data_IF_708400726292
#
_entry.id   IF_708400726292
#
_cell.length_a   1.000
_cell.length_b   1.000
_cell.length_c   1.000
_cell.angle_alpha   90.00
_cell.angle_beta   90.00
_cell.angle_gamma   90.00
#
_symmetry.space_group_name_H-M   'P 1'
#
loop_
_entity.id
_entity.type
_entity.pdbx_description
1 polymer ?
#
# COMPACT_ATOMS: atom_id res chain seq x y z
N UNK A 1 14.91 -19.36 15.43
CA UNK A 1 13.61 -19.41 15.37
C UNK A 1 13.31 -18.17 14.31
N UNK A 2 12.07 -17.85 13.49
CA UNK A 2 11.65 -16.78 12.94
C UNK A 2 10.72 -16.15 13.69
N UNK A 3 10.47 -15.38 14.22
CA UNK A 3 9.79 -14.66 15.09
C UNK A 3 8.80 -14.37 14.07
N UNK A 4 7.35 -14.91 14.68
CA UNK A 4 6.49 -14.06 13.64
C UNK A 4 6.08 -12.93 14.08
N UNK A 5 5.85 -12.20 13.41
CA UNK A 5 5.13 -10.26 13.55
C UNK A 5 3.55 -10.72 13.98
N UNK A 6 3.29 -10.29 14.92
CA UNK A 6 2.25 -10.17 15.26
C UNK A 6 1.32 -9.44 14.29
N UNK A 7 0.03 -9.92 14.12
CA UNK A 7 -0.68 -9.21 12.86
C UNK A 7 -1.69 -8.52 13.35
N UNK A 8 -1.76 -7.15 13.10
CA UNK A 8 -2.20 -5.97 13.91
C UNK A 8 -3.46 -6.29 13.23
N UNK A 9 -4.64 -5.84 14.25
CA UNK A 9 -6.14 -5.26 13.40
C UNK A 9 -6.57 -5.21 12.17
N UNK A 10 -7.06 -5.04 11.11
CA UNK A 10 -7.21 -4.25 9.87
C UNK A 10 -7.78 -3.04 9.90
N UNK A 11 -8.64 -2.98 10.63
CA UNK A 11 -9.18 -1.56 11.30
C UNK A 11 -8.14 0.04 11.81
N UNK A 12 -7.11 -1.04 12.58
CA UNK A 12 -6.17 -0.27 13.08
C UNK A 12 -4.28 -0.03 11.86
N UNK A 13 -4.60 -1.49 11.26
CA UNK A 13 -2.95 -1.25 10.89
C UNK A 13 -2.87 0.30 10.18
N UNK A 14 -3.52 1.17 9.28
CA UNK A 14 -2.98 2.27 9.15
C UNK A 14 -2.75 3.67 10.12
N UNK A 15 -3.66 3.30 10.98
CA UNK A 15 -3.44 4.06 12.02
C UNK A 15 -2.37 4.46 13.18
N UNK A 16 -2.13 3.08 13.56
CA UNK A 16 -1.01 2.72 14.30
C UNK A 16 0.23 3.43 14.05
N UNK A 17 0.77 3.56 12.68
CA UNK A 17 1.72 4.50 12.10
C UNK A 17 1.95 5.91 13.16
N UNK A 18 0.37 6.60 13.36
CA UNK A 18 0.58 7.89 14.10
C UNK A 18 1.16 8.14 15.23
N UNK A 19 2.44 7.91 15.26
CA UNK A 19 3.05 8.50 16.67
C UNK A 19 3.11 9.77 16.87
N UNK A 20 3.03 10.62 15.91
CA UNK A 20 3.12 11.86 16.18
C UNK A 20 1.71 13.30 16.92
N UNK A 21 1.63 13.94 17.75
CA UNK A 21 0.55 14.69 18.19
C UNK A 21 -0.18 14.77 17.21
N UNK A 22 -1.30 15.00 16.85
CA UNK A 22 -2.75 15.51 15.82
C UNK A 22 -2.41 15.22 14.76
N UNK A 23 -1.97 13.61 14.46
CA UNK A 23 -2.25 12.88 13.65
C UNK A 23 -3.44 12.37 13.37
N UNK A 24 -3.86 12.23 14.55
CA UNK A 24 -5.22 11.49 14.84
C UNK A 24 -6.20 12.32 15.34
N UNK A 25 -7.20 12.28 15.01
CA UNK A 25 -8.51 13.54 16.10
C UNK A 25 -8.26 12.62 17.40
N UNK A 26 -8.60 13.57 18.28
CA UNK A 26 -8.98 13.24 19.75
C UNK A 26 -9.89 12.12 20.40
N UNK A 27 -11.22 11.63 19.49
CA UNK A 27 -11.65 10.69 19.48
C UNK A 27 -11.03 9.58 19.01
N UNK A 28 -10.28 9.89 18.40
CA UNK A 28 -10.05 8.20 17.23
C UNK A 28 -8.72 7.99 18.14
N UNK A 29 -7.83 8.79 18.64
CA UNK A 29 -6.66 8.77 19.68
C UNK A 29 -7.14 7.72 20.95
N UNK A 30 -8.37 8.24 21.60
CA UNK A 30 -8.87 7.85 22.51
C UNK A 30 -9.39 6.56 22.09
N UNK A 31 -10.01 6.49 21.27
CA UNK A 31 -10.65 5.23 20.61
C UNK A 31 -9.30 3.75 20.21
N UNK A 32 -8.51 4.33 19.88
CA UNK A 32 -6.62 3.51 19.87
C UNK A 32 -6.16 3.28 20.98
N UNK A 33 -6.24 4.12 22.14
CA UNK A 33 -5.65 3.89 23.14
C UNK A 33 -6.06 2.86 24.29
N UNK A 34 -7.71 2.98 23.80
CA UNK A 34 -8.61 1.80 24.35
C UNK A 34 -8.42 -0.08 23.82
N UNK A 35 -8.46 0.33 22.25
CA UNK A 35 -8.13 -0.81 22.04
C UNK A 35 -6.54 -1.45 22.27
N UNK A 36 -5.57 -0.85 22.14
CA UNK A 36 -4.05 -1.26 22.72
C UNK A 36 -4.35 -2.32 24.12
N UNK A 37 -4.90 -1.75 25.19
CA UNK A 37 -5.07 -2.28 25.95
C UNK A 37 -5.81 -3.61 25.93
N UNK A 38 -6.28 -3.75 25.39
CA UNK A 38 -6.73 -5.50 24.97
C UNK A 38 -6.53 -5.96 24.11
N UNK A 39 -5.95 -5.09 22.66
CA UNK A 39 -4.92 -6.08 21.67
C UNK A 39 -3.53 -6.05 21.87
N UNK A 40 -2.74 -7.22 22.06
CA UNK A 40 -1.52 -7.45 22.30
C UNK A 40 -0.75 -7.14 21.05
N UNK A 41 -1.10 -7.53 20.00
CA UNK A 41 -0.71 -7.16 18.78
C UNK A 41 -0.74 -5.85 18.20
N UNK A 42 -1.49 -5.34 18.74
CA UNK A 42 -1.63 -3.93 18.24
C UNK A 42 -0.54 -3.37 18.79
N UNK A 43 -0.42 -3.45 20.54
CA UNK A 43 0.28 -2.79 21.10
C UNK A 43 1.64 -3.09 20.52
N UNK A 44 2.14 -4.18 20.23
CA UNK A 44 3.68 -4.82 20.00
C UNK A 44 3.78 -4.16 18.53
N UNK A 45 2.91 -3.50 17.45
CA UNK A 45 3.09 -3.36 16.74
C UNK A 45 3.11 -1.56 16.61
N UNK A 46 2.32 -1.14 17.48
CA UNK A 46 2.76 0.53 17.77
C UNK A 46 3.96 0.68 18.25
N UNK A 47 4.77 -0.32 19.48
CA UNK A 47 6.48 -0.24 20.01
C UNK A 47 6.65 -0.10 18.74
N UNK A 48 6.84 -0.75 17.95
CA UNK A 48 7.76 -1.31 16.66
C UNK A 48 7.78 0.41 16.21
N UNK A 49 6.24 0.85 15.92
CA UNK A 49 6.70 1.72 15.43
C UNK A 49 7.56 3.38 16.18
N UNK A 50 6.96 2.86 18.13
CA UNK A 50 7.81 3.72 18.10
C UNK A 50 9.65 3.73 18.38
N UNK A 51 9.70 2.68 18.68
CA UNK A 51 11.16 2.76 18.18
C UNK A 51 11.88 2.78 17.06
N UNK A 52 10.90 2.49 15.55
CA UNK A 52 11.76 3.41 14.48
C UNK A 52 11.78 4.83 14.30
N UNK A 53 10.58 5.34 14.87
CA UNK A 53 10.51 7.00 15.13
C UNK A 53 11.46 7.68 15.95
N UNK A 54 12.10 6.70 17.02
CA UNK A 54 13.31 7.01 17.56
C UNK A 54 14.76 6.97 17.10
N UNK A 55 14.69 6.00 16.37
CA UNK A 55 15.59 5.63 15.51
C UNK A 55 15.83 6.74 14.77
N UNK A 56 14.78 7.60 13.96
CA UNK A 56 14.75 8.67 12.65
C UNK A 56 15.15 9.51 13.45
N UNK A 57 14.56 9.79 14.85
CA UNK A 57 14.83 11.08 15.19
C UNK A 57 16.20 11.27 15.92
N UNK A 58 16.84 9.81 15.77
CA UNK A 58 18.40 9.71 16.67
C UNK A 58 19.39 10.01 15.02
N UNK A 59 18.20 9.47 14.41
CA UNK A 59 19.41 9.75 12.80
C UNK A 59 20.30 11.35 13.19
N UNK A 60 21.69 11.55 12.84
CA UNK A 60 22.72 12.86 13.07
C UNK A 60 21.98 13.72 11.99
N UNK A 61 21.85 14.91 12.65
CA UNK A 61 21.96 16.19 11.86
C UNK A 61 22.69 16.66 10.71
N UNK A 62 21.94 17.82 9.61
CA UNK A 62 22.63 17.51 8.21
C UNK A 62 23.73 17.86 8.39
N UNK A 63 24.72 18.49 9.65
CA UNK A 63 25.86 19.27 9.69
C UNK A 63 27.05 17.43 9.47
N UNK A 64 26.43 16.24 10.17
CA UNK A 64 26.96 14.95 10.05
C UNK A 64 26.94 14.72 8.74
N UNK A 65 25.94 15.38 7.77
CA UNK A 65 25.60 14.64 6.28
C UNK A 65 26.18 15.58 5.46
N UNK A 66 26.94 16.65 5.45
CA UNK A 66 27.32 17.68 5.02
C UNK A 66 28.44 16.95 3.70
N UNK A 67 29.20 15.28 4.25
CA UNK A 67 29.65 15.17 3.15
C UNK A 67 28.94 13.83 2.19
N UNK A 68 27.91 13.61 1.83
CA UNK A 68 26.91 13.15 1.81
C UNK A 68 26.27 14.24 0.72
N UNK A 69 26.48 15.32 0.97
CA UNK A 69 25.86 16.60 0.18
C UNK A 69 25.86 15.96 -1.15
N UNK A 70 24.60 15.65 -1.95
CA UNK A 70 24.25 15.55 -3.60
C UNK A 70 25.28 17.10 -4.42
N UNK A 71 25.95 16.43 -5.25
CA UNK A 71 26.29 18.08 -5.99
C UNK A 71 25.13 18.45 -5.79
N UNK A 72 25.14 20.69 -5.66
CA UNK A 72 24.17 21.22 -5.36
C UNK A 72 23.33 20.69 -6.75
N UNK A 73 21.74 20.62 -6.38
CA UNK A 73 20.72 21.24 -6.98
C UNK A 73 20.79 22.43 -7.77
N UNK A 74 21.75 22.77 -8.59
CA UNK A 74 22.40 23.50 -9.07
C UNK A 74 22.69 22.51 -11.10
N UNK A 75 22.97 21.04 -10.62
CA UNK A 75 23.87 20.52 -11.95
C UNK A 75 22.52 19.45 -12.46
N UNK A 76 21.39 19.33 -11.49
CA UNK A 76 20.10 19.38 -12.38
C UNK A 76 19.70 20.53 -12.94
N UNK A 77 20.03 20.83 -14.62
CA UNK A 77 19.68 21.99 -15.12
C UNK A 77 18.14 21.42 -15.60
N UNK A 78 17.22 22.25 -15.18
CA UNK A 78 15.46 22.50 -15.07
C UNK A 78 15.51 23.32 -17.04
N UNK A 79 16.18 22.23 -17.51
CA UNK A 79 16.53 22.17 -19.22
C UNK A 79 16.54 21.56 -19.94
N UNK A 80 16.64 20.14 -20.07
CA UNK A 80 16.44 19.15 -21.22
C UNK A 80 15.68 17.59 -20.73
N UNK A 81 14.56 17.60 -20.11
CA UNK A 81 14.15 16.42 -20.35
C UNK A 81 13.30 16.64 -21.48
N UNK A 82 13.23 16.18 -22.95
CA UNK A 82 12.78 16.14 -24.02
C UNK A 82 10.93 15.49 -23.33
N UNK A 83 10.19 16.09 -23.03
CA UNK A 83 8.42 15.48 -22.69
C UNK A 83 8.76 15.16 -24.43
N UNK A 84 9.07 14.83 -25.57
CA UNK A 84 9.16 14.21 -26.24
C UNK A 84 10.03 12.97 -26.43
N UNK A 85 10.73 12.83 -25.63
CA UNK A 85 11.26 11.53 -25.33
C UNK A 85 10.69 10.61 -25.19
N UNK A 86 10.76 9.60 -26.10
CA UNK A 86 9.82 8.34 -26.30
C UNK A 86 10.24 7.72 -24.49
N UNK A 87 9.56 6.81 -24.52
CA UNK A 87 9.16 6.55 -23.27
C UNK A 87 10.65 5.32 -22.91
N UNK A 88 10.94 4.80 -23.87
CA UNK A 88 12.03 3.74 -23.65
C UNK A 88 13.44 3.57 -22.16
N UNK A 89 13.64 5.49 -22.14
CA UNK A 89 14.69 5.38 -21.21
C UNK A 89 14.50 4.75 -19.88
N UNK A 90 13.79 5.31 -19.82
CA UNK A 90 12.60 5.26 -18.41
C UNK A 90 12.67 4.32 -18.29
N UNK A 91 11.57 3.17 -19.21
CA UNK A 91 10.89 1.88 -18.65
C UNK A 91 12.73 1.30 -18.51
N UNK A 92 13.37 1.10 -19.68
CA UNK A 92 14.70 0.29 -19.45
C UNK A 92 15.39 0.81 -18.16
N UNK A 93 15.64 1.53 -17.10
CA UNK A 93 15.80 2.26 -15.55
C UNK A 93 14.88 1.46 -15.14
N UNK A 94 13.91 1.41 -15.15
CA UNK A 94 12.77 1.03 -14.58
C UNK A 94 12.18 -0.83 -14.10
N UNK A 95 13.01 -1.16 -15.57
CA UNK A 95 12.78 -2.69 -16.03
C UNK A 95 14.33 -3.57 -15.28
N UNK A 96 15.51 -2.30 -15.09
CA UNK A 96 16.88 -2.58 -14.96
C UNK A 96 17.00 -2.57 -13.57
N UNK A 97 16.35 -1.65 -13.06
CA UNK A 97 16.71 -1.48 -11.22
C UNK A 97 15.42 -2.46 -10.67
N UNK A 98 14.24 -2.59 -11.59
CA UNK A 98 13.64 -3.91 -10.84
C UNK A 98 13.92 -5.37 -10.90
N UNK A 99 14.98 -5.48 -12.23
CA UNK A 99 15.51 -6.52 -12.24
C UNK A 99 16.63 -6.92 -11.32
N UNK A 100 17.17 -5.76 -10.55
CA UNK A 100 17.95 -5.76 -9.53
C UNK A 100 17.33 -6.22 -7.82
N UNK A 101 15.57 -5.98 -7.85
CA UNK A 101 15.06 -6.20 -6.99
C UNK A 101 14.31 -7.66 -6.92
N UNK A 102 14.79 -8.42 -7.21
CA UNK A 102 14.09 -10.00 -7.67
C UNK A 102 13.32 -10.86 -6.25
N UNK A 103 13.83 -10.14 -5.11
CA UNK A 103 12.82 -10.80 -4.37
C UNK A 103 11.68 -10.02 -3.73
N UNK A 104 11.57 -8.93 -4.28
CA UNK A 104 10.86 -7.95 -3.74
C UNK A 104 8.91 -9.11 -4.60
N UNK A 105 8.32 -9.51 -3.47
CA UNK A 105 7.39 -10.70 -4.11
C UNK A 105 6.01 -9.36 -4.82
N UNK A 106 6.39 -9.85 -6.17
CA UNK A 106 5.28 -8.76 -6.98
C UNK A 106 3.70 -9.20 -6.70
N UNK A 107 2.87 -8.10 -6.38
CA UNK A 107 2.21 -8.13 -6.03
C UNK A 107 1.12 -9.28 -7.33
N UNK A 108 1.14 -10.30 -7.51
CA UNK A 108 0.58 -10.94 -8.49
C UNK A 108 -1.06 -11.64 -7.56
N UNK A 109 -1.49 -11.01 -6.26
CA UNK A 109 -2.69 -10.49 -6.10
C UNK A 109 -3.24 -9.91 -6.99
N UNK A 110 -4.06 -9.95 -8.43
CA UNK A 110 -5.37 -10.71 -8.40
C UNK A 110 -5.44 -10.95 -9.71
N UNK A 111 -5.01 -12.53 -10.62
CA UNK A 111 -5.78 -12.77 -11.61
C UNK A 111 -7.47 -13.48 -11.44
N UNK A 112 -7.74 -13.89 -10.51
CA UNK A 112 -8.88 -14.42 -10.03
C UNK A 112 -10.29 -13.83 -9.91
N UNK A 113 -10.31 -12.54 -10.30
CA UNK A 113 -11.02 -10.89 -10.22
C UNK A 113 -11.83 -10.81 -11.53
N UNK A 114 -10.83 -10.98 -12.79
CA UNK A 114 -11.34 -11.03 -14.27
C UNK A 114 -12.54 -12.04 -14.46
N UNK A 115 -11.80 -13.06 -13.62
CA UNK A 115 -12.69 -14.34 -14.64
C UNK A 115 -14.27 -14.53 -13.40
N UNK A 116 -14.04 -13.75 -11.97
CA UNK A 116 -15.44 -14.04 -11.42
C UNK A 116 -16.42 -12.98 -12.12
N UNK A 117 -15.86 -11.54 -12.51
CA UNK A 117 -16.78 -11.11 -13.33
C UNK A 117 -17.45 -11.59 -14.39
N UNK A 118 -16.86 -12.68 -14.73
CA UNK A 118 -17.11 -13.30 -15.97
C UNK A 118 -18.65 -14.35 -15.70
N UNK A 119 -18.24 -14.96 -14.48
CA UNK A 119 -18.80 -15.82 -14.17
C UNK A 119 -20.55 -15.44 -13.85
N UNK A 120 -20.23 -14.29 -12.97
CA UNK A 120 -21.54 -13.26 -12.14
C UNK A 120 -22.31 -13.00 -13.79
N UNK A 121 -21.85 -12.72 -14.77
CA UNK A 121 -22.34 -12.00 -16.15
C UNK A 121 -23.18 -13.24 -16.41
N UNK A 122 -22.71 -14.43 -16.63
CA UNK A 122 -23.09 -15.43 -17.20
C UNK A 122 -24.08 -16.35 -16.88
N UNK A 123 -24.33 -16.54 -15.40
CA UNK A 123 -25.12 -16.44 -14.28
C UNK A 123 -26.48 -15.65 -14.47
N UNK A 124 -26.26 -13.98 -14.32
CA UNK A 124 -26.94 -13.45 -14.80
C UNK A 124 -27.70 -13.33 -15.86
N UNK A 125 -27.38 -13.58 -16.78
CA UNK A 125 -27.72 -13.71 -18.02
C UNK A 125 -28.81 -14.81 -18.12
N UNK A 126 -28.29 -16.16 -17.52
CA UNK A 126 -29.18 -16.79 -17.61
C UNK A 126 -30.32 -17.25 -16.88
N UNK A 127 -30.11 -16.63 -15.76
CA UNK A 127 -31.46 -16.46 -15.08
C UNK A 127 -32.54 -15.29 -15.36
N UNK A 128 -32.17 -14.33 -16.10
CA UNK A 128 -32.78 -13.36 -17.19
C UNK A 128 -33.66 -14.01 -17.78
N UNK A 129 -32.75 -15.21 -18.78
CA UNK A 129 -33.23 -15.62 -20.21
C UNK A 129 -34.67 -17.06 -19.39
N UNK A 130 -34.01 -17.77 -18.35
CA UNK A 130 -35.15 -18.73 -17.75
C UNK A 130 -36.39 -18.13 -17.39
N UNK A 131 -36.17 -16.59 -17.08
CA UNK A 131 -37.93 -15.50 -16.08
C UNK A 131 -38.22 -15.45 -17.88
N UNK A 132 -37.38 -14.52 -18.37
CA UNK A 132 -38.28 -14.37 -19.50
C UNK A 132 -38.89 -15.40 -20.57
N UNK A 133 -38.12 -16.79 -20.33
CA UNK A 133 -39.18 -17.89 -21.12
C UNK A 133 -40.33 -18.31 -20.12
N UNK A 134 -39.93 -18.39 -18.67
CA UNK A 134 -41.00 -18.70 -18.43
C UNK A 134 -42.52 -18.17 -17.81
N UNK A 135 -42.28 -16.55 -18.44
CA UNK A 135 -43.23 -15.48 -18.29
C UNK A 135 -43.78 -15.43 -20.10
N UNK A 136 -43.31 -15.76 -21.11
CA UNK A 136 -43.95 -16.20 -22.51
C UNK A 136 -44.59 -17.22 -22.44
N UNK A 137 -44.04 -18.75 -21.78
CA UNK A 137 -44.95 -19.64 -21.62
C UNK A 137 -46.31 -19.80 -20.64
N UNK A 138 -46.10 -18.63 -20.29
CA UNK A 138 -47.29 -18.62 -19.23
C UNK A 138 -48.73 -17.67 -19.54
N UNK A 139 -48.08 -16.54 -20.64
CA UNK A 139 -48.54 -16.21 -21.64
C UNK A 139 -49.28 -16.54 -22.73
N UNK A 140 -48.87 -17.59 -23.17
CA UNK A 140 -49.32 -18.68 -24.41
C UNK A 140 -50.41 -19.58 -23.73
#
# INVERSE_FOLDING_TARGET
MKKRMPKPCATWANKLAATYPGSLSPSEQAALEEHLKHCTACAATRDEYYQMDALIRAFPSDESLAHLSPPPLSIWEPGNYDVHSPAPALDKLYKESASRYTWMPGNNLIPHLRWATVFITLVVLIFLATLIWGIYHLML
#
